data_IF_815382129967
#
_entry.id   IF_815382129967
#
_cell.length_a   1.000
_cell.length_b   1.000
_cell.length_c   1.000
_cell.angle_alpha   90.00
_cell.angle_beta   90.00
_cell.angle_gamma   90.00
#
_symmetry.space_group_name_H-M   'P 1'
#
loop_
_entity.id
_entity.type
_entity.pdbx_description
1 polymer ?
#
# COMPACT_ATOMS: atom_id res chain seq x y z
N UNK A 1 -82.31 2.19 -9.84
CA UNK A 1 -82.51 0.62 -10.19
C UNK A 1 -81.45 -0.17 -8.68
N UNK A 2 -82.23 -1.40 -8.83
CA UNK A 2 -81.10 -2.37 -8.17
C UNK A 2 -79.54 -2.82 -8.59
N UNK A 3 -79.11 -3.31 -7.92
CA UNK A 3 -78.84 -4.23 -6.76
C UNK A 3 -77.67 -4.14 -5.71
N UNK A 4 -77.17 -5.02 -4.66
CA UNK A 4 -77.83 -6.41 -4.61
C UNK A 4 -78.01 -6.75 -3.25
N UNK A 5 -76.98 -7.73 -2.78
CA UNK A 5 -77.15 -7.82 -0.94
C UNK A 5 -75.91 -8.21 -0.31
N UNK A 6 -75.53 -8.24 0.83
CA UNK A 6 -74.73 -9.37 1.26
C UNK A 6 -75.10 -10.67 2.11
N UNK A 7 -73.76 -11.50 2.13
CA UNK A 7 -74.40 -12.74 2.79
C UNK A 7 -73.09 -13.66 3.59
N UNK A 8 -73.29 -14.33 5.21
CA UNK A 8 -72.14 -14.94 5.85
C UNK A 8 -72.37 -16.20 5.74
N UNK A 9 -71.00 -16.68 6.25
CA UNK A 9 -70.92 -17.75 6.40
C UNK A 9 -71.74 -19.58 6.55
N UNK A 10 -70.77 -19.95 6.40
CA UNK A 10 -71.02 -21.87 6.84
C UNK A 10 -70.18 -22.87 7.43
N UNK A 11 -70.54 -23.18 8.61
CA UNK A 11 -68.90 -24.21 8.84
C UNK A 11 -68.86 -25.40 8.17
N UNK A 12 -67.97 -25.75 8.01
CA UNK A 12 -67.76 -27.69 8.11
C UNK A 12 -66.75 -28.27 9.10
N UNK A 13 -66.58 -29.20 9.43
CA UNK A 13 -65.98 -30.18 10.64
C UNK A 13 -65.40 -31.71 10.63
N UNK A 14 -64.33 -31.46 11.28
CA UNK A 14 -64.16 -32.77 11.91
C UNK A 14 -63.22 -34.01 11.49
N UNK A 15 -62.42 -33.90 11.83
CA UNK A 15 -61.87 -35.78 12.17
C UNK A 15 -61.00 -36.36 11.29
N UNK A 16 -59.79 -36.54 11.57
CA UNK A 16 -58.99 -37.81 12.38
C UNK A 16 -57.55 -38.33 12.40
N UNK A 17 -56.79 -37.90 13.26
CA UNK A 17 -56.27 -38.52 14.71
C UNK A 17 -55.28 -40.15 14.29
N UNK A 18 -53.96 -39.35 14.44
CA UNK A 18 -53.29 -41.04 14.84
C UNK A 18 -52.41 -40.66 16.27
N UNK A 19 -51.86 -41.49 17.25
CA UNK A 19 -50.94 -41.02 18.07
C UNK A 19 -49.82 -41.73 18.39
N UNK A 20 -49.09 -41.11 19.11
CA UNK A 20 -48.20 -42.32 20.45
C UNK A 20 -46.86 -41.34 20.54
N UNK A 21 -46.58 -41.35 22.03
CA UNK A 21 -45.47 -40.90 22.40
C UNK A 21 -44.53 -41.89 22.63
N UNK A 22 -43.02 -41.34 22.91
CA UNK A 22 -42.96 -40.72 23.61
C UNK A 22 -40.98 -40.24 23.82
N UNK A 23 -40.17 -39.32 23.99
CA UNK A 23 -39.59 -39.24 25.40
C UNK A 23 -39.12 -37.56 25.57
N UNK A 24 -39.35 -37.35 26.98
CA UNK A 24 -38.29 -36.10 26.90
C UNK A 24 -36.67 -36.10 27.33
N UNK A 25 -35.51 -35.25 26.43
CA UNK A 25 -34.64 -34.79 27.20
C UNK A 25 -34.65 -33.40 26.97
N UNK A 26 -34.25 -32.57 28.11
CA UNK A 26 -34.59 -31.41 28.37
C UNK A 26 -33.34 -30.59 27.88
N UNK A 27 -33.67 -29.89 26.75
CA UNK A 27 -32.77 -28.58 25.97
C UNK A 27 -33.59 -27.27 26.34
N UNK A 28 -33.08 -26.53 27.26
CA UNK A 28 -33.12 -25.36 27.46
C UNK A 28 -32.66 -24.36 26.64
N UNK A 29 -32.80 -23.79 25.21
CA UNK A 29 -32.23 -22.61 24.78
C UNK A 29 -32.71 -21.71 26.22
N UNK A 30 -31.70 -20.97 26.57
CA UNK A 30 -31.95 -19.68 27.60
C UNK A 30 -32.47 -18.64 26.51
N UNK A 31 -33.69 -17.94 26.72
CA UNK A 31 -34.21 -16.27 25.96
C UNK A 31 -33.11 -15.21 25.54
N UNK A 32 -32.15 -15.77 24.55
CA UNK A 32 -31.77 -14.49 23.97
C UNK A 32 -32.70 -13.59 23.64
N UNK A 33 -33.73 -13.09 24.31
CA UNK A 33 -33.95 -11.86 23.50
C UNK A 33 -33.19 -11.14 22.40
N UNK A 34 -33.48 -11.44 21.15
CA UNK A 34 -33.20 -10.55 20.12
C UNK A 34 -33.81 -9.57 20.23
N UNK A 35 -33.85 -8.35 21.05
CA UNK A 35 -34.04 -7.18 21.00
C UNK A 35 -34.17 -6.72 20.05
N UNK A 36 -35.68 -6.55 18.60
CA UNK A 36 -35.43 -5.73 17.71
C UNK A 36 -35.67 -4.35 17.99
N UNK A 37 -34.65 -3.61 17.39
CA UNK A 37 -34.30 -2.13 17.13
C UNK A 37 -34.16 -1.86 15.67
N UNK A 38 -35.54 -1.68 15.19
CA UNK A 38 -35.15 -0.75 14.16
C UNK A 38 -35.33 0.70 13.92
N UNK A 39 -34.87 1.41 13.73
CA UNK A 39 -33.81 1.33 11.81
C UNK A 39 -34.00 2.61 11.58
N UNK A 40 -32.21 3.15 11.52
CA UNK A 40 -32.23 4.68 10.65
C UNK A 40 -29.92 4.46 10.49
N UNK A 41 -29.46 2.87 9.85
CA UNK A 41 -28.14 2.87 9.51
C UNK A 41 -28.03 1.54 8.94
N UNK A 42 -27.05 0.87 9.54
CA UNK A 42 -26.57 -0.59 9.09
C UNK A 42 -27.18 -1.95 10.08
N UNK A 43 -27.36 -2.91 9.17
CA UNK A 43 -28.74 -3.66 10.15
C UNK A 43 -27.25 -4.58 10.76
N UNK A 44 -26.86 -4.35 12.16
CA UNK A 44 -25.79 -5.29 13.01
C UNK A 44 -26.32 -6.07 13.49
N UNK A 45 -25.74 -7.64 12.82
CA UNK A 45 -25.95 -8.83 13.11
C UNK A 45 -25.11 -9.88 14.00
N UNK A 46 -24.28 -8.92 14.98
CA UNK A 46 -22.84 -9.76 15.87
C UNK A 46 -21.80 -8.72 15.50
N UNK A 47 -21.00 -9.35 16.14
CA UNK A 47 -19.43 -9.02 16.48
C UNK A 47 -18.37 -10.13 16.31
N UNK A 48 -17.13 -9.53 15.60
CA UNK A 48 -16.13 -10.34 15.38
C UNK A 48 -15.14 -9.47 16.41
N UNK A 49 -14.37 -10.42 17.38
CA UNK A 49 -13.82 -10.23 18.11
C UNK A 49 -11.83 -10.38 17.41
N UNK A 50 -11.53 -9.62 17.11
CA UNK A 50 -10.10 -9.39 16.61
C UNK A 50 -9.33 -8.25 17.16
N UNK A 51 -7.87 -8.53 17.19
CA UNK A 51 -6.66 -7.81 17.89
C UNK A 51 -6.84 -6.46 16.77
N UNK A 52 -6.96 -5.33 17.98
CA UNK A 52 -7.47 -3.83 17.69
C UNK A 52 -5.62 -3.23 17.95
N UNK A 53 -5.16 -2.58 17.38
CA UNK A 53 -3.93 -1.65 17.86
C UNK A 53 -4.07 -0.49 17.55
N UNK A 54 -3.55 0.57 18.60
CA UNK A 54 -3.53 2.13 18.62
C UNK A 54 -2.36 2.80 18.51
N UNK A 55 -2.15 3.74 17.80
CA UNK A 55 -0.80 4.41 16.99
C UNK A 55 -1.06 5.57 16.86
N UNK A 56 -0.03 6.72 18.26
CA UNK A 56 0.18 7.83 18.40
C UNK A 56 0.68 8.55 17.28
N UNK A 57 0.20 8.93 15.71
CA UNK A 57 0.54 9.92 15.43
C UNK A 57 2.35 9.92 14.45
N UNK A 58 2.79 8.44 15.05
CA UNK A 58 3.94 8.27 14.34
C UNK A 58 4.12 6.83 13.69
N UNK A 59 3.27 6.00 13.48
CA UNK A 59 3.18 5.13 12.56
C UNK A 59 3.51 5.25 11.23
N UNK A 60 4.12 4.42 10.25
CA UNK A 60 4.00 5.26 8.76
C UNK A 60 3.08 4.48 8.30
N UNK A 61 3.05 4.95 7.32
CA UNK A 61 1.25 4.47 6.10
C UNK A 61 2.14 4.24 4.59
N UNK A 62 1.69 3.19 4.40
CA UNK A 62 1.76 2.89 2.89
C UNK A 62 0.83 3.39 2.18
N UNK A 63 1.58 4.10 1.39
CA UNK A 63 0.91 4.90 0.06
C UNK A 63 0.63 4.74 -1.34
N UNK A 64 -0.20 3.32 -1.39
CA UNK A 64 -0.20 2.91 -2.38
C UNK A 64 -1.30 3.86 -3.56
N UNK A 65 -0.69 4.11 -4.69
CA UNK A 65 -0.79 4.94 -5.65
C UNK A 65 -1.61 4.75 -6.99
N UNK A 66 -2.63 5.85 -7.13
CA UNK A 66 -3.50 5.35 -8.30
C UNK A 66 -3.06 4.38 -9.83
N UNK A 67 -3.87 2.87 -9.90
CA UNK A 67 -2.98 2.20 -10.84
C UNK A 67 -3.88 0.69 -11.21
N UNK A 68 -4.14 -0.03 -9.42
CA UNK A 68 -4.44 -0.87 -9.18
C UNK A 68 -5.85 -1.09 -9.21
N UNK A 69 -6.25 -2.39 -9.72
CA UNK A 69 -7.86 -2.90 -9.60
C UNK A 69 -8.16 -3.17 -8.26
N UNK A 70 -8.56 -2.18 -7.42
CA UNK A 70 -9.04 -2.35 -5.75
C UNK A 70 -8.74 -3.70 -5.39
N UNK A 71 -9.65 -4.81 -5.53
CA UNK A 71 -10.43 -6.00 -5.83
C UNK A 71 -9.29 -6.76 -5.34
N UNK A 72 -8.10 -7.18 -5.12
CA UNK A 72 -7.55 -8.01 -5.62
C UNK A 72 -5.89 -7.96 -4.96
N UNK A 73 -5.41 -7.12 -4.48
CA UNK A 73 -4.14 -6.87 -3.86
C UNK A 73 -4.30 -6.09 -2.77
N UNK A 74 -5.11 -5.43 -2.24
CA UNK A 74 -5.44 -4.51 -1.43
C UNK A 74 -5.73 -3.06 -1.63
N UNK A 75 -5.70 -2.06 -1.22
CA UNK A 75 -5.99 -0.54 -1.68
C UNK A 75 -5.75 0.10 -0.51
N UNK A 76 -5.65 1.12 -0.46
CA UNK A 76 -5.63 2.47 0.25
C UNK A 76 -6.78 3.65 -0.22
N UNK A 77 -7.90 4.09 0.52
CA UNK A 77 -8.33 5.06 -0.12
C UNK A 77 -8.44 6.15 0.40
N UNK A 78 -8.02 7.07 -0.28
CA UNK A 78 -7.38 8.49 0.40
C UNK A 78 -8.46 9.67 0.28
N UNK A 79 -9.57 9.24 -0.24
CA UNK A 79 -10.81 10.65 -0.49
C UNK A 79 -10.86 11.72 -0.93
N UNK A 80 -9.53 11.35 -1.97
CA UNK A 80 -9.12 12.89 -2.39
C UNK A 80 -9.44 12.95 -3.97
N UNK A 81 -9.84 11.77 -4.08
CA UNK A 81 -11.00 11.47 -5.83
C UNK A 81 -12.77 11.65 -5.44
N UNK A 82 -13.64 11.75 -6.26
CA UNK A 82 -14.96 12.20 -6.16
C UNK A 82 -15.49 13.36 -5.45
N UNK A 83 -16.81 13.68 -4.95
CA UNK A 83 -17.15 14.72 -4.33
C UNK A 83 -18.48 14.38 -3.59
N UNK A 84 -19.09 14.36 -2.45
CA UNK A 84 -20.34 14.27 -1.78
C UNK A 84 -20.70 15.40 -0.71
N UNK A 85 -20.80 16.59 -1.07
CA UNK A 85 -20.81 17.81 -0.20
C UNK A 85 -21.90 17.76 0.71
N UNK A 86 -22.81 17.00 0.82
CA UNK A 86 -23.95 16.84 1.86
C UNK A 86 -24.01 15.63 2.84
N UNK A 87 -24.62 16.21 3.93
CA UNK A 87 -24.80 14.77 5.02
C UNK A 87 -26.16 13.81 4.31
N UNK A 88 -26.68 13.80 3.67
CA UNK A 88 -27.98 13.55 3.28
C UNK A 88 -27.83 12.11 1.79
N UNK A 89 -27.87 10.54 2.76
CA UNK A 89 -27.68 9.65 2.09
C UNK A 89 -27.23 9.34 0.90
N UNK A 90 -26.48 8.62 0.90
CA UNK A 90 -26.09 8.58 -1.17
C UNK A 90 -24.40 7.84 -1.60
N UNK A 91 -24.37 7.72 -2.45
CA UNK A 91 -23.42 7.00 -2.81
C UNK A 91 -22.35 7.98 -3.53
N UNK A 92 -20.90 7.68 -3.51
CA UNK A 92 -19.58 8.34 -4.13
C UNK A 92 -18.60 7.71 -4.73
N UNK A 93 -18.62 7.61 -6.06
CA UNK A 93 -17.07 6.94 -6.78
C UNK A 93 -15.94 7.89 -6.36
N UNK A 94 -15.21 6.75 -5.43
CA UNK A 94 -13.77 7.12 -5.37
C UNK A 94 -12.87 6.27 -6.13
N UNK A 95 -11.74 6.60 -6.49
CA UNK A 95 -10.49 6.22 -7.62
C UNK A 95 -9.21 6.19 -6.68
N UNK A 96 -8.34 5.01 -6.54
CA UNK A 96 -8.69 3.75 -7.51
C UNK A 96 -9.89 2.82 -6.59
N UNK A 97 -10.62 2.85 -5.39
CA UNK A 97 -11.11 1.92 -4.57
C UNK A 97 -12.55 1.33 -5.22
N UNK A 98 -13.40 2.00 -5.71
CA UNK A 98 -15.03 2.24 -5.74
C UNK A 98 -15.84 2.93 -5.30
N UNK A 99 -17.13 2.36 -5.58
CA UNK A 99 -18.28 3.29 -5.20
C UNK A 99 -18.58 3.02 -3.58
N UNK A 100 -18.46 4.02 -3.03
CA UNK A 100 -18.98 4.29 -1.20
C UNK A 100 -20.13 4.67 -1.12
N UNK A 101 -20.55 4.27 -0.14
CA UNK A 101 -22.03 4.88 0.95
C UNK A 101 -21.76 5.76 2.09
N UNK A 102 -22.18 6.13 1.42
CA UNK A 102 -21.91 7.77 3.11
C UNK A 102 -23.70 8.30 3.50
N UNK A 103 -23.95 7.94 4.46
CA UNK A 103 -24.95 8.11 5.41
C UNK A 103 -24.85 8.95 6.52
N UNK A 104 -25.49 9.92 6.67
CA UNK A 104 -25.15 11.29 7.81
C UNK A 104 -23.63 11.55 7.44
N UNK A 105 -23.08 11.13 7.09
CA UNK A 105 -21.49 11.75 6.55
C UNK A 105 -21.32 12.01 5.21
N UNK A 106 -20.40 12.83 4.94
CA UNK A 106 -19.80 13.51 3.58
C UNK A 106 -18.24 13.80 3.29
N UNK A 107 -17.50 14.00 1.97
CA UNK A 107 -16.67 14.19 1.90
C UNK A 107 -16.44 15.95 2.13
N UNK A 108 -15.29 16.07 3.44
CA UNK A 108 -15.19 17.01 4.07
C UNK A 108 -14.01 18.09 3.20
N UNK A 109 -13.50 18.78 3.27
CA UNK A 109 -12.65 19.73 2.38
C UNK A 109 -12.18 21.31 3.53
N UNK A 110 -12.79 21.16 4.50
CA UNK A 110 -12.76 22.89 5.08
C UNK A 110 -11.68 22.80 6.06
N UNK A 111 -11.51 23.71 6.73
CA UNK A 111 -9.63 24.00 7.82
C UNK A 111 -9.76 23.01 8.91
N UNK A 112 -10.96 22.82 9.14
CA UNK A 112 -11.39 22.00 10.53
C UNK A 112 -11.17 20.66 9.75
N UNK A 113 -11.75 20.36 9.01
CA UNK A 113 -11.53 18.61 8.78
C UNK A 113 -10.06 18.39 8.86
N UNK A 114 -9.43 17.47 9.62
CA UNK A 114 -8.09 16.58 10.02
C UNK A 114 -8.56 16.01 8.70
N UNK A 115 -6.99 15.74 8.14
CA UNK A 115 -7.06 15.13 6.93
C UNK A 115 -5.56 15.23 6.20
N UNK A 116 -5.24 14.22 5.44
CA UNK A 116 -3.97 14.27 4.90
C UNK A 116 -4.03 14.69 3.39
N UNK A 117 -4.13 15.38 2.63
CA UNK A 117 -4.57 15.69 1.36
C UNK A 117 -5.20 16.77 1.91
N UNK A 118 -6.33 16.94 0.43
CA UNK A 118 -7.61 18.03 0.28
C UNK A 118 -8.50 17.67 1.01
N UNK A 119 -9.31 16.29 1.21
CA UNK A 119 -10.44 15.67 1.77
C UNK A 119 -10.44 14.91 2.82
N UNK A 120 -11.29 14.49 3.67
CA UNK A 120 -11.77 13.11 3.79
C UNK A 120 -13.03 13.19 4.55
N UNK A 121 -13.00 12.21 5.08
CA UNK A 121 -14.60 11.61 5.05
C UNK A 121 -15.25 12.02 6.52
N UNK A 122 -16.60 13.06 6.93
CA UNK A 122 -17.14 13.82 8.24
C UNK A 122 -17.73 13.12 8.19
N UNK A 123 -18.30 12.23 9.27
CA UNK A 123 -19.71 11.53 9.88
C UNK A 123 -19.65 12.06 11.33
N UNK A 124 -20.98 12.18 11.26
CA UNK A 124 -21.61 12.67 12.11
C UNK A 124 -22.88 12.12 12.96
N UNK A 125 -23.69 12.39 13.90
CA UNK A 125 -24.98 11.70 14.42
C UNK A 125 -24.01 9.91 14.44
N UNK A 126 -25.34 9.25 14.53
CA UNK A 126 -25.27 7.76 14.17
C UNK A 126 -24.62 7.03 12.17
N UNK A 127 -24.11 8.54 11.46
CA UNK A 127 -23.70 8.13 10.30
C UNK A 127 -22.82 7.04 10.14
N UNK A 128 -22.89 6.77 9.31
CA UNK A 128 -21.67 5.36 8.79
C UNK A 128 -21.28 5.86 7.10
N UNK A 129 -19.87 5.36 6.78
CA UNK A 129 -19.05 5.33 5.54
C UNK A 129 -19.19 3.72 5.55
N UNK A 130 -19.87 3.23 4.15
CA UNK A 130 -19.66 1.53 3.71
C UNK A 130 -18.88 1.26 1.79
N UNK A 131 -17.97 0.55 1.95
CA UNK A 131 -18.03 0.04 0.82
C UNK A 131 -19.27 -0.65 0.82
N UNK A 132 -19.48 -0.20 -1.25
CA UNK A 132 -20.19 -0.92 -2.32
C UNK A 132 -19.85 -1.69 -2.95
N UNK A 133 -18.76 -2.14 -2.47
CA UNK A 133 -17.99 -3.29 -3.42
C UNK A 133 -17.48 -4.05 -2.38
N UNK A 134 -16.84 -5.57 -3.10
CA UNK A 134 -16.18 -6.34 -2.37
C UNK A 134 -14.96 -6.68 -2.33
N UNK A 135 -13.87 -7.21 -1.42
CA UNK A 135 -12.79 -7.40 -1.56
C UNK A 135 -12.93 -8.97 -1.26
N UNK A 136 -12.43 -9.73 -2.94
CA UNK A 136 -13.31 -10.80 -3.23
C UNK A 136 -12.26 -11.74 -2.23
N UNK A 137 -10.83 -11.35 -2.17
CA UNK A 137 -10.05 -12.56 -1.54
C UNK A 137 -9.86 -12.30 0.01
N UNK A 138 -10.84 -11.56 0.92
CA UNK A 138 -10.97 -11.05 2.36
C UNK A 138 -9.60 -10.02 2.14
N UNK A 139 -9.21 -9.94 3.65
CA UNK A 139 -8.12 -9.08 3.97
C UNK A 139 -7.53 -9.26 5.13
N UNK A 140 -6.22 -9.02 5.31
CA UNK A 140 -5.16 -9.31 6.43
C UNK A 140 -5.48 -8.34 7.91
N UNK A 141 -5.90 -7.44 7.40
CA UNK A 141 -5.90 -6.14 8.38
C UNK A 141 -6.50 -5.07 7.71
N UNK A 142 -7.19 -3.79 8.66
CA UNK A 142 -8.32 -2.67 7.91
C UNK A 142 -7.43 -1.79 9.11
N UNK A 143 -6.17 -0.49 8.43
CA UNK A 143 -6.15 0.16 8.61
C UNK A 143 -6.85 1.34 8.98
N UNK A 144 -7.34 2.34 9.73
CA UNK A 144 -8.15 3.67 9.47
C UNK A 144 -7.53 4.88 10.72
N UNK A 145 -7.37 5.70 9.67
CA UNK A 145 -7.04 7.28 10.52
C UNK A 145 -8.24 7.80 10.87
N UNK A 146 -8.04 7.97 12.00
CA UNK A 146 -9.13 9.36 12.37
C UNK A 146 -8.80 10.57 13.33
N UNK A 147 -9.83 11.17 13.61
CA UNK A 147 -9.65 12.53 14.58
C UNK A 147 -10.88 13.47 14.52
N UNK A 148 -11.22 14.09 15.51
CA UNK A 148 -12.25 14.80 16.13
C UNK A 148 -12.04 15.89 15.32
N UNK A 149 -13.20 16.27 14.51
CA UNK A 149 -12.94 17.50 13.91
C UNK A 149 -13.17 19.15 14.80
N UNK A 150 -12.47 19.49 14.20
CA UNK A 150 -11.94 21.14 14.73
C UNK A 150 -11.77 20.29 15.80
N UNK A 151 -12.75 21.05 17.04
CA UNK A 151 -12.47 20.81 17.92
C UNK A 151 -13.55 20.49 19.08
N UNK A 152 -14.56 18.94 18.17
CA UNK A 152 -15.57 18.58 18.71
C UNK A 152 -15.13 17.49 19.72
N UNK A 153 -15.79 17.19 20.65
CA UNK A 153 -15.89 16.88 21.98
C UNK A 153 -15.37 14.26 21.37
N UNK A 154 -15.16 13.86 22.73
CA UNK A 154 -14.94 12.53 21.89
C UNK A 154 -16.30 12.47 21.16
N UNK A 155 -15.80 11.42 20.78
CA UNK A 155 -17.04 10.04 19.55
C UNK A 155 -16.25 8.78 19.24
N UNK A 156 -17.41 7.70 19.98
CA UNK A 156 -16.94 6.36 19.85
C UNK A 156 -17.47 5.98 18.84
N UNK A 157 -16.57 5.50 17.33
CA UNK A 157 -17.27 4.50 16.37
C UNK A 157 -16.43 2.70 16.31
N UNK A 158 -17.06 2.10 15.08
CA UNK A 158 -16.43 0.98 15.11
C UNK A 158 -16.57 0.21 13.38
N UNK A 159 -15.46 -0.24 13.86
CA UNK A 159 -15.03 -0.75 11.91
C UNK A 159 -15.92 -1.75 12.04
N UNK A 160 -17.15 -2.02 10.78
CA UNK A 160 -18.27 -2.93 10.18
C UNK A 160 -17.41 -3.75 9.39
N UNK A 161 -17.83 -4.73 8.87
CA UNK A 161 -17.99 -6.07 7.81
C UNK A 161 -18.97 -6.15 7.34
N UNK A 162 -19.21 -6.76 6.25
CA UNK A 162 -19.93 -7.79 5.43
C UNK A 162 -20.03 -8.65 4.43
N UNK A 163 -20.48 -9.69 5.12
CA UNK A 163 -19.77 -10.80 3.86
C UNK A 163 -21.27 -11.48 3.18
N UNK A 164 -22.35 -10.39 2.92
CA UNK A 164 -23.65 -10.81 2.29
C UNK A 164 -24.38 -9.73 1.53
N UNK A 165 -23.16 -8.90 0.85
CA UNK A 165 -22.90 -8.13 -0.50
C UNK A 165 -23.59 -6.40 0.56
N UNK A 166 -23.74 -6.28 1.90
CA UNK A 166 -23.97 -4.75 2.17
C UNK A 166 -25.24 -5.34 3.17
N UNK A 167 -26.20 -6.37 3.09
CA UNK A 167 -27.25 -6.58 3.75
C UNK A 167 -27.28 -6.71 5.05
N UNK A 168 -26.20 -7.60 5.51
CA UNK A 168 -25.95 -7.17 6.78
C UNK A 168 -24.90 -7.57 7.52
N UNK A 169 -24.21 -6.61 8.51
CA UNK A 169 -23.10 -5.92 9.15
C UNK A 169 -23.13 -6.82 10.61
N UNK A 170 -21.55 -6.58 10.39
CA UNK A 170 -20.83 -7.52 12.25
C UNK A 170 -20.10 -6.24 12.40
N UNK A 171 -19.99 -5.43 13.79
CA UNK A 171 -18.57 -5.26 14.53
C UNK A 171 -17.56 -5.97 14.29
N UNK A 172 -16.43 -5.42 14.47
CA UNK A 172 -15.24 -5.87 14.31
C UNK A 172 -14.19 -5.39 14.92
N UNK A 173 -13.26 -5.84 16.09
CA UNK A 173 -12.50 -5.65 17.03
C UNK A 173 -13.39 -4.84 18.05
N UNK A 174 -12.13 -3.53 18.51
CA UNK A 174 -12.75 -2.55 19.58
C UNK A 174 -13.32 -1.68 18.85
N UNK A 175 -14.15 -1.10 20.43
CA UNK A 175 -14.82 0.15 20.06
C UNK A 175 -13.78 1.14 20.22
N UNK A 176 -13.15 2.42 19.17
CA UNK A 176 -12.63 3.40 19.14
C UNK A 176 -12.82 4.55 19.72
N UNK A 177 -12.63 5.11 20.59
CA UNK A 177 -13.00 6.57 21.16
C UNK A 177 -12.11 7.57 20.07
N UNK A 178 -12.48 8.39 19.69
CA UNK A 178 -11.86 9.76 19.02
C UNK A 178 -11.71 10.90 19.88
N UNK A 179 -11.29 11.30 20.78
CA UNK A 179 -11.20 12.50 21.22
C UNK A 179 -9.50 13.79 20.75
N UNK A 180 -9.01 13.10 20.19
CA UNK A 180 -7.61 13.85 19.86
C UNK A 180 -8.09 14.20 18.29
N UNK A 181 -7.31 15.97 18.09
CA UNK A 181 -7.75 16.65 17.28
C UNK A 181 -6.38 16.14 16.18
N UNK A 182 -5.17 15.02 16.33
CA UNK A 182 -4.69 14.89 15.50
C UNK A 182 -4.91 13.67 14.72
N UNK A 183 -4.67 13.18 13.54
CA UNK A 183 -5.20 12.40 12.88
C UNK A 183 -4.33 11.13 13.46
N UNK A 184 -4.86 9.71 15.15
CA UNK A 184 -4.62 8.72 15.09
C UNK A 184 -4.65 7.91 14.17
N UNK A 185 -4.03 6.83 14.22
CA UNK A 185 -4.34 5.34 13.49
C UNK A 185 -4.65 4.29 14.71
N UNK A 186 -5.71 3.01 14.50
CA UNK A 186 -5.80 1.91 14.31
C UNK A 186 -5.80 1.27 13.31
N UNK A 187 -5.52 0.14 13.37
CA UNK A 187 -5.24 -0.98 12.78
C UNK A 187 -6.41 -2.30 13.49
N UNK A 188 -6.43 -3.38 12.73
CA UNK A 188 -7.88 -4.19 12.99
C UNK A 188 -6.75 -5.00 12.37
N UNK A 189 -6.33 -6.68 13.24
CA UNK A 189 -6.07 -7.82 12.22
C UNK A 189 -7.39 -8.98 11.87
N UNK A 190 -7.87 -8.50 10.90
CA UNK A 190 -9.07 -9.21 10.52
C UNK A 190 -8.90 -11.05 10.09
N UNK A 191 -7.79 -10.43 9.45
CA UNK A 191 -7.39 -12.41 9.16
C UNK A 191 -8.36 -12.90 8.46
N UNK A 192 -9.51 -12.44 7.36
CA UNK A 192 -10.26 -12.46 6.52
C UNK A 192 -9.69 -13.29 5.15
N UNK A 193 -10.54 -14.50 4.67
CA UNK A 193 -10.13 -14.91 3.54
C UNK A 193 -11.11 -15.19 2.76
N UNK A 194 -12.41 -14.71 3.50
CA UNK A 194 -13.99 -14.92 2.29
C UNK A 194 -13.90 -13.69 1.67
N UNK A 195 -14.84 -13.60 0.80
CA UNK A 195 -15.36 -12.01 -0.30
C UNK A 195 -16.14 -11.16 1.40
N UNK A 196 -15.69 -9.93 1.39
CA UNK A 196 -16.06 -9.51 2.67
C UNK A 196 -15.91 -7.84 2.08
N UNK A 197 -16.65 -6.92 2.73
CA UNK A 197 -16.82 -5.28 2.55
C UNK A 197 -16.58 -5.24 3.64
N UNK A 198 -15.64 -3.79 3.83
CA UNK A 198 -15.91 -3.04 4.95
C UNK A 198 -16.49 -1.60 5.47
N UNK A 199 -16.55 -0.92 6.39
CA UNK A 199 -17.05 0.59 6.86
C UNK A 199 -17.17 0.96 7.90
N UNK A 200 -16.91 1.96 7.99
CA UNK A 200 -16.96 2.66 9.70
C UNK A 200 -17.99 2.93 10.55
N UNK A 201 -18.81 2.46 11.28
CA UNK A 201 -20.22 3.14 11.62
C UNK A 201 -19.61 3.90 13.17
N UNK A 202 -20.35 5.31 13.13
CA UNK A 202 -20.20 5.98 14.68
C UNK A 202 -21.41 5.54 15.62
N UNK A 203 -21.37 4.91 16.28
CA UNK A 203 -22.15 4.14 17.16
C UNK A 203 -22.45 5.88 18.00
N UNK A 204 -21.36 6.56 18.71
CA UNK A 204 -22.06 7.33 19.35
C UNK A 204 -22.51 8.54 18.49
N UNK A 205 -23.62 8.77 19.06
CA UNK A 205 -24.97 9.76 18.59
C UNK A 205 -24.39 11.47 18.55
N UNK A 206 -25.33 12.22 18.12
CA UNK A 206 -25.35 13.26 18.21
C UNK A 206 -24.28 14.33 17.40
N UNK A 207 -23.90 15.67 17.72
CA UNK A 207 -23.76 16.69 16.72
C UNK A 207 -22.01 16.80 16.71
N UNK A 208 -21.16 16.03 17.86
CA UNK A 208 -19.87 15.89 17.46
C UNK A 208 -19.35 15.04 16.46
N UNK A 209 -18.60 15.64 15.24
CA UNK A 209 -18.16 14.99 14.17
C UNK A 209 -16.74 14.24 14.66
N UNK A 210 -16.79 13.29 14.00
CA UNK A 210 -15.23 12.17 13.43
C UNK A 210 -15.02 12.91 12.02
N UNK A 211 -13.64 13.17 11.70
CA UNK A 211 -13.23 12.83 10.72
C UNK A 211 -12.31 11.34 10.42
N UNK A 212 -12.59 10.39 9.23
CA UNK A 212 -12.24 9.42 9.39
C UNK A 212 -11.54 9.79 7.65
N UNK A 213 -9.85 9.70 7.53
CA UNK A 213 -9.13 9.81 6.44
C UNK A 213 -8.22 8.47 6.09
N UNK A 214 -7.58 8.39 5.15
CA UNK A 214 -7.05 7.36 4.86
C UNK A 214 -7.74 5.63 5.25
N UNK A 215 -8.45 5.02 4.54
CA UNK A 215 -8.69 3.48 5.29
C UNK A 215 -7.63 2.69 4.16
N UNK A 216 -7.12 2.53 4.80
CA UNK A 216 -5.92 0.94 4.35
C UNK A 216 -6.68 -0.04 4.55
N UNK A 217 -6.98 -1.35 3.36
CA UNK A 217 -7.33 -2.42 3.72
C UNK A 217 -6.07 -3.45 2.84
N UNK A 218 -4.69 -3.90 3.63
CA UNK A 218 -4.32 -4.78 3.20
C UNK A 218 -5.06 -6.31 3.24
N UNK A 219 -4.78 -7.17 1.93
CA UNK A 219 -4.81 -8.69 2.20
C UNK A 219 -3.44 -9.12 2.42
N UNK A 220 -3.55 -10.37 3.29
CA UNK A 220 -2.65 -11.21 3.28
C UNK A 220 -3.08 -11.66 1.56
N UNK A 221 -1.88 -11.84 1.30
CA UNK A 221 -1.35 -12.45 -0.27
C UNK A 221 -0.82 -14.06 0.55
N UNK A 222 -2.06 -14.17 1.21
CA UNK A 222 -1.47 -16.02 1.72
C UNK A 222 -0.93 -16.60 1.68
N UNK A 223 0.37 -16.43 1.46
CA UNK A 223 1.07 -17.63 1.23
C UNK A 223 1.87 -18.10 2.95
N UNK A 224 1.25 -18.67 3.67
CA UNK A 224 1.25 -19.22 5.01
C UNK A 224 2.15 -20.17 4.97
N UNK A 225 3.32 -19.87 5.66
CA UNK A 225 4.56 -20.58 4.78
C UNK A 225 5.99 -20.31 4.59
N UNK A 226 6.81 -20.44 3.75
CA UNK A 226 8.25 -20.38 3.74
C UNK A 226 8.07 -19.89 2.18
N UNK A 227 6.88 -19.17 1.77
CA UNK A 227 6.71 -18.93 0.47
C UNK A 227 7.10 -17.68 0.26
N UNK A 228 7.44 -17.19 -1.29
CA UNK A 228 7.80 -15.50 -1.46
C UNK A 228 6.15 -14.96 -1.84
N UNK A 229 6.19 -13.64 -1.52
CA UNK A 229 5.34 -12.94 -1.36
C UNK A 229 5.44 -11.34 -2.37
N UNK A 230 4.21 -11.06 -2.48
CA UNK A 230 5.02 -9.41 -3.39
C UNK A 230 4.33 -8.42 -2.20
N UNK A 231 5.13 -8.46 -1.43
CA UNK A 231 5.27 -7.41 -0.21
C UNK A 231 5.24 -6.01 -0.61
N UNK A 232 4.87 -5.10 0.15
CA UNK A 232 5.27 -3.56 0.01
C UNK A 232 6.79 -2.81 -0.77
N UNK A 233 6.59 -2.47 -2.37
CA UNK A 233 7.95 -1.47 -2.54
C UNK A 233 8.27 -0.46 -1.26
N UNK A 234 7.80 -0.45 0.14
CA UNK A 234 8.04 0.90 1.12
C UNK A 234 8.01 0.16 2.17
N UNK A 235 7.74 -1.41 2.38
CA UNK A 235 8.25 -2.11 3.62
C UNK A 235 9.23 -1.07 4.60
N UNK A 236 10.09 -0.72 4.14
CA UNK A 236 11.22 -0.22 5.07
C UNK A 236 11.35 1.27 4.72
N UNK A 237 10.15 1.96 4.57
CA UNK A 237 10.24 3.69 4.84
C UNK A 237 9.88 4.15 3.00
N UNK A 238 10.20 5.53 3.15
CA UNK A 238 9.92 6.62 2.02
C UNK A 238 11.42 7.67 2.23
N UNK A 239 12.62 7.21 1.50
CA UNK A 239 13.80 7.18 2.30
C UNK A 239 14.01 8.75 2.48
N UNK A 240 13.22 9.62 1.57
CA UNK A 240 14.07 11.39 1.46
C UNK A 240 12.71 12.09 1.86
N UNK A 241 11.71 11.55 2.16
CA UNK A 241 9.77 11.99 2.70
C UNK A 241 9.74 12.52 1.18
N UNK A 242 9.34 11.96 0.17
CA UNK A 242 8.81 12.09 -1.28
C UNK A 242 7.60 11.92 -0.77
N UNK A 243 7.05 13.37 -1.58
CA UNK A 243 6.10 13.61 -1.66
C UNK A 243 5.63 14.24 -3.05
N UNK A 244 4.95 15.79 -3.25
CA UNK A 244 4.90 16.64 -3.96
C UNK A 244 5.78 17.55 -4.69
N UNK A 245 7.11 17.37 -4.19
CA UNK A 245 8.58 18.60 -4.58
C UNK A 245 8.50 18.17 -5.85
N UNK A 246 8.68 19.25 -6.76
CA UNK A 246 9.04 18.68 -8.35
C UNK A 246 10.69 18.01 -8.13
N UNK A 247 11.59 18.93 -7.28
CA UNK A 247 12.63 17.53 -6.92
C UNK A 247 13.13 16.18 -6.12
N UNK A 248 11.64 15.81 -5.30
CA UNK A 248 11.69 15.20 -4.50
C UNK A 248 10.10 14.24 -4.93
N UNK A 249 9.51 14.34 -5.88
CA UNK A 249 8.02 13.69 -6.50
C UNK A 249 8.05 12.20 -6.13
N UNK A 250 7.12 12.04 -5.30
CA UNK A 250 6.80 10.64 -5.18
C UNK A 250 5.77 10.17 -6.22
N UNK A 251 6.53 9.19 -6.87
CA UNK A 251 5.69 8.00 -7.91
C UNK A 251 5.40 6.70 -7.18
N UNK A 252 4.66 5.84 -7.34
CA UNK A 252 4.48 4.96 -7.04
C UNK A 252 3.27 3.62 -7.88
N UNK A 253 4.16 2.89 -8.47
CA UNK A 253 3.78 1.88 -9.90
C UNK A 253 3.26 0.32 -9.03
N UNK A 254 2.96 -0.52 -9.52
CA UNK A 254 2.68 -1.96 -8.85
C UNK A 254 4.11 -2.52 -8.42
N UNK A 255 4.80 -2.22 -9.14
CA UNK A 255 6.12 -2.79 -9.74
C UNK A 255 7.03 -2.08 -8.29
N UNK A 256 7.15 -1.12 -8.30
CA UNK A 256 8.18 -0.02 -8.06
C UNK A 256 7.67 0.98 -6.90
N UNK A 257 8.33 2.10 -6.31
CA UNK A 257 8.04 2.91 -5.89
C UNK A 257 9.08 3.85 -6.14
N UNK A 258 9.28 5.13 -6.55
CA UNK A 258 10.47 6.05 -6.71
C UNK A 258 10.21 7.56 -6.01
N UNK A 259 11.67 7.99 -5.56
CA UNK A 259 11.68 9.52 -5.76
C UNK A 259 12.14 10.47 -7.23
N UNK A 260 10.98 11.22 -7.72
CA UNK A 260 11.32 11.61 -9.14
C UNK A 260 12.45 12.87 -8.77
N UNK A 261 13.37 13.38 -9.36
CA UNK A 261 13.90 14.63 -9.40
C UNK A 261 14.10 15.43 -10.72
N UNK A 262 13.10 16.08 -10.89
CA UNK A 262 12.73 17.00 -12.04
C UNK A 262 13.98 17.64 -12.75
N UNK A 263 15.18 18.14 -11.86
CA UNK A 263 15.71 19.17 -11.51
C UNK A 263 16.64 18.09 -12.49
N UNK A 264 17.32 17.04 -12.31
CA UNK A 264 17.87 15.61 -12.41
C UNK A 264 17.96 14.94 -13.65
N UNK A 265 16.33 14.89 -14.39
CA UNK A 265 15.82 14.66 -15.18
C UNK A 265 16.10 13.09 -14.53
N UNK A 266 16.02 12.34 -13.67
CA UNK A 266 15.99 11.21 -12.99
C UNK A 266 15.54 10.85 -12.03
N UNK A 267 15.52 9.82 -11.04
CA UNK A 267 14.85 9.15 -9.89
C UNK A 267 16.29 9.70 -8.74
N UNK A 268 15.83 10.37 -7.83
CA UNK A 268 16.61 10.02 -6.42
C UNK A 268 17.19 8.39 -6.18
N UNK A 269 15.96 8.00 -5.72
CA UNK A 269 15.70 6.52 -5.56
C UNK A 269 14.81 5.61 -6.25
N UNK A 270 14.79 4.81 -5.85
CA UNK A 270 13.67 3.24 -6.76
C UNK A 270 13.70 2.36 -5.51
N UNK A 271 12.58 2.30 -4.86
CA UNK A 271 12.50 1.02 -3.94
C UNK A 271 11.69 0.20 -4.69
N UNK A 272 11.76 -1.43 -4.35
CA UNK A 272 11.14 -2.33 -4.79
C UNK A 272 11.57 -3.45 -3.93
N UNK A 273 10.89 -4.49 -3.31
CA UNK A 273 10.59 -6.10 -3.07
C UNK A 273 11.04 -6.49 -4.05
N UNK A 274 11.43 -8.25 -3.60
CA UNK A 274 12.31 -9.14 -5.01
C UNK A 274 12.34 -10.21 -4.16
N UNK A 275 11.32 -11.08 -4.78
CA UNK A 275 11.02 -12.38 -4.03
C UNK A 275 11.13 -13.15 -5.07
N UNK A 276 10.76 -14.78 -5.06
CA UNK A 276 10.79 -15.55 -6.25
C UNK A 276 9.25 -15.15 -7.05
N UNK A 277 8.18 -14.56 -6.65
CA UNK A 277 6.90 -14.47 -6.81
C UNK A 277 6.80 -13.06 -8.15
N UNK A 278 8.04 -12.42 -8.13
CA UNK A 278 7.56 -11.30 -9.08
C UNK A 278 8.32 -11.55 -9.87
N UNK A 279 9.02 -12.77 -9.99
CA UNK A 279 10.14 -13.81 -11.08
C UNK A 279 8.83 -14.61 -12.02
N UNK A 280 9.50 -15.08 -12.90
CA UNK A 280 8.85 -16.06 -14.04
C UNK A 280 9.86 -16.25 -15.46
N UNK A 281 8.71 -16.27 -16.59
CA UNK A 281 9.74 -16.73 -17.64
C UNK A 281 9.82 -15.34 -18.95
N UNK A 282 8.89 -14.18 -18.13
CA UNK A 282 8.81 -13.02 -19.87
C UNK A 282 9.91 -12.89 -20.25
N UNK A 283 10.16 -12.18 -21.39
CA UNK A 283 10.99 -12.05 -22.12
C UNK A 283 11.41 -10.52 -21.85
N UNK A 284 11.86 -9.96 -21.88
CA UNK A 284 12.64 -8.42 -21.61
C UNK A 284 11.73 -7.36 -23.32
N UNK A 285 11.02 -6.49 -22.85
CA UNK A 285 9.84 -6.03 -24.32
C UNK A 285 11.39 -5.08 -24.50
N UNK A 286 12.42 -4.52 -23.94
CA UNK A 286 13.09 -3.31 -24.22
C UNK A 286 12.29 -2.24 -25.02
N UNK A 287 10.72 -2.09 -24.45
CA UNK A 287 10.00 -1.37 -24.73
C UNK A 287 9.94 0.54 -23.90
N UNK A 288 10.92 0.79 -23.82
CA UNK A 288 11.41 2.40 -22.97
C UNK A 288 10.08 2.96 -23.74
N UNK A 289 9.50 3.89 -22.54
CA UNK A 289 8.73 4.78 -23.14
C UNK A 289 8.20 6.16 -21.42
N UNK A 290 8.36 6.93 -22.08
CA UNK A 290 8.12 8.33 -21.45
C UNK A 290 6.96 8.21 -20.26
N UNK A 291 7.23 8.40 -19.00
CA UNK A 291 6.20 8.73 -18.03
C UNK A 291 4.90 9.56 -18.25
N UNK A 292 3.86 9.29 -18.97
CA UNK A 292 3.06 10.18 -19.27
C UNK A 292 2.56 10.26 -17.58
N UNK A 293 2.11 9.83 -16.20
CA UNK A 293 1.88 10.30 -14.79
C UNK A 293 2.42 11.30 -14.27
N UNK A 294 3.98 11.88 -14.64
CA UNK A 294 4.39 12.92 -14.00
C UNK A 294 3.66 14.08 -14.66
N UNK A 295 3.73 15.60 -14.02
CA UNK A 295 3.17 16.49 -14.39
C UNK A 295 3.20 17.11 -15.37
N UNK A 296 2.52 18.33 -16.40
CA UNK A 296 3.03 18.45 -17.65
C UNK A 296 3.99 19.19 -17.46
N UNK A 297 4.37 20.39 -16.30
CA UNK A 297 4.87 21.14 -16.24
C UNK A 297 6.68 19.89 -15.85
N UNK A 298 6.96 18.76 -15.71
CA UNK A 298 8.16 18.49 -15.66
C UNK A 298 9.05 18.02 -16.67
N UNK A 299 10.38 17.65 -16.95
CA UNK A 299 10.81 17.16 -17.60
C UNK A 299 10.48 15.66 -17.59
N UNK A 300 10.37 15.05 -18.89
CA UNK A 300 9.76 13.55 -19.60
C UNK A 300 10.31 12.99 -20.05
N UNK A 301 11.73 12.51 -19.92
CA UNK A 301 12.49 11.28 -20.89
C UNK A 301 12.29 10.46 -21.57
N UNK A 302 12.61 10.43 -23.01
CA UNK A 302 12.52 10.01 -23.68
C UNK A 302 13.90 8.83 -24.28
N UNK A 303 13.50 8.02 -25.28
CA UNK A 303 14.50 7.59 -25.69
C UNK A 303 15.39 7.95 -26.59
N UNK A 304 15.37 9.30 -27.33
CA UNK A 304 15.95 9.92 -27.72
C UNK A 304 17.22 10.91 -27.02
N UNK A 305 16.71 11.02 -26.04
CA UNK A 305 17.87 11.70 -25.20
C UNK A 305 18.83 11.20 -24.32
N UNK A 306 19.03 9.41 -24.73
CA UNK A 306 20.20 9.00 -24.36
C UNK A 306 20.80 8.35 -25.29
N UNK A 307 20.21 9.02 -26.65
CA UNK A 307 20.92 8.12 -27.59
C UNK A 307 22.08 9.07 -28.08
N UNK A 308 22.89 8.06 -28.49
CA UNK A 308 24.05 8.81 -29.06
C UNK A 308 25.12 9.23 -27.73
N UNK A 309 24.28 9.40 -26.44
CA UNK A 309 24.99 10.28 -25.29
C UNK A 309 26.49 9.25 -25.01
N UNK A 310 26.64 7.98 -25.00
CA UNK A 310 28.13 7.28 -24.51
C UNK A 310 27.35 6.66 -23.56
N UNK A 311 25.98 6.58 -22.78
CA UNK A 311 25.55 5.83 -21.50
C UNK A 311 24.44 5.42 -22.12
N UNK A 312 24.22 3.77 -21.70
CA UNK A 312 23.73 2.92 -21.55
C UNK A 312 21.82 3.24 -20.76
N UNK A 313 20.88 3.29 -20.72
CA UNK A 313 19.23 3.15 -20.38
C UNK A 313 19.62 2.46 -19.18
N UNK A 314 20.31 2.71 -18.31
CA UNK A 314 20.70 1.78 -16.93
C UNK A 314 19.16 2.03 -16.00
N UNK A 315 18.92 0.81 -15.64
CA UNK A 315 17.82 0.85 -14.70
C UNK A 315 17.94 0.63 -12.96
N UNK A 316 17.02 1.20 -13.00
CA UNK A 316 17.38 0.86 -11.12
C UNK A 316 16.94 -0.19 -10.77
N UNK A 317 15.61 -0.11 -10.78
CA UNK A 317 14.92 -1.36 -11.15
C UNK A 317 14.73 -2.15 -11.88
N UNK A 318 15.57 -3.07 -12.40
CA UNK A 318 15.71 -3.85 -13.36
C UNK A 318 14.89 -5.18 -13.98
N UNK A 319 14.46 -4.95 -15.03
CA UNK A 319 13.66 -5.58 -16.09
C UNK A 319 13.69 -7.66 -15.45
N UNK A 320 14.39 -7.36 -14.99
CA UNK A 320 15.08 -9.26 -14.96
C UNK A 320 14.30 -9.39 -13.31
N UNK A 321 14.16 -8.45 -12.79
CA UNK A 321 13.20 -8.38 -11.04
C UNK A 321 11.68 -8.14 -11.52
N UNK A 322 11.46 -8.19 -12.59
CA UNK A 322 9.83 -8.23 -12.48
C UNK A 322 9.56 -8.87 -14.35
N UNK A 323 9.53 -10.30 -14.27
CA UNK A 323 9.23 -11.26 -15.26
C UNK A 323 8.19 -12.53 -15.00
N UNK A 324 7.52 -11.66 -13.88
CA UNK A 324 6.52 -12.63 -13.64
C UNK A 324 5.24 -12.71 -14.53
N UNK A 325 4.96 -11.18 -15.15
CA UNK A 325 4.28 -10.93 -16.36
C UNK A 325 4.74 -9.87 -17.50
N UNK A 326 4.06 -9.91 -18.61
CA UNK A 326 4.68 -8.98 -19.55
C UNK A 326 4.13 -7.17 -18.86
N UNK A 327 3.25 -6.73 -18.47
CA UNK A 327 2.36 -5.94 -17.28
C UNK A 327 3.88 -5.36 -16.92
N UNK A 328 4.42 -6.26 -15.99
CA UNK A 328 5.06 -5.90 -14.52
C UNK A 328 6.25 -5.81 -15.34
N UNK A 329 6.84 -6.27 -16.23
CA UNK A 329 8.40 -6.32 -17.28
C UNK A 329 8.12 -5.19 -17.90
N UNK A 330 6.91 -4.16 -18.60
CA UNK A 330 7.10 -3.19 -19.30
C UNK A 330 6.93 -1.95 -18.04
N UNK A 331 6.71 -2.31 -17.07
CA UNK A 331 6.82 -0.88 -16.18
C UNK A 331 7.96 -0.66 -15.73
N UNK A 332 9.13 -1.40 -15.80
CA UNK A 332 10.68 -1.30 -15.52
C UNK A 332 10.92 -0.45 -16.55
N UNK A 333 10.39 -0.51 -17.75
CA UNK A 333 10.67 0.53 -18.77
C UNK A 333 10.21 1.74 -19.47
N UNK A 334 9.68 2.47 -18.26
CA UNK A 334 9.68 3.91 -17.98
C UNK A 334 10.71 4.45 -17.64
N UNK A 335 10.90 5.79 -18.53
CA UNK A 335 12.16 6.31 -18.22
C UNK A 335 12.47 7.06 -16.97
N UNK A 336 11.53 7.41 -15.92
CA UNK A 336 11.34 7.17 -14.45
C UNK A 336 12.02 6.45 -13.54
N UNK A 337 12.20 5.35 -14.38
CA UNK A 337 13.42 4.11 -13.84
C UNK A 337 14.95 4.02 -14.48
N UNK A 338 14.73 5.03 -14.98
CA UNK A 338 16.04 4.85 -15.92
C UNK A 338 17.16 6.16 -15.87
N UNK A 339 18.61 5.85 -15.68
CA UNK A 339 19.49 6.73 -15.27
C UNK A 339 20.79 6.87 -16.35
N UNK A 340 21.54 7.60 -16.69
CA UNK A 340 22.41 7.43 -17.47
C UNK A 340 23.41 6.69 -16.82
N UNK A 341 24.11 5.52 -17.28
CA UNK A 341 25.00 4.39 -17.00
C UNK A 341 25.71 3.86 -17.62
N UNK A 342 26.85 4.13 -17.12
CA UNK A 342 28.18 3.88 -17.77
C UNK A 342 28.30 2.37 -18.41
N UNK A 343 28.36 1.80 -19.69
CA UNK A 343 28.35 0.50 -20.61
C UNK A 343 29.00 -0.34 -19.72
N UNK A 344 30.12 -0.06 -19.39
CA UNK A 344 30.72 -1.13 -18.14
C UNK A 344 30.81 -0.98 -16.84
N UNK A 345 29.60 -0.12 -16.03
CA UNK A 345 28.97 -0.49 -15.01
C UNK A 345 27.48 -0.94 -15.34
N UNK A 346 26.92 -0.77 -15.77
CA UNK A 346 25.82 -1.07 -16.02
C UNK A 346 25.33 -2.61 -16.74
N UNK A 347 26.69 -3.32 -17.77
CA UNK A 347 26.41 -4.53 -18.32
C UNK A 347 27.60 -5.98 -17.15
N UNK A 348 28.00 -4.76 -16.26
CA UNK A 348 28.98 -6.33 -15.83
C UNK A 348 28.70 -5.92 -14.32
N UNK A 349 29.46 -4.36 -13.18
CA UNK A 349 29.29 -4.95 -12.35
C UNK A 349 28.28 -4.65 -11.44
N UNK A 350 26.97 -3.67 -12.21
CA UNK A 350 25.90 -3.22 -11.47
C UNK A 350 25.23 -5.01 -12.10
N UNK A 351 24.92 -5.41 -13.23
CA UNK A 351 23.98 -6.93 -13.44
C UNK A 351 24.32 -8.18 -12.50
N UNK A 352 26.14 -8.08 -12.22
CA UNK A 352 26.66 -8.66 -11.38
C UNK A 352 25.93 -9.06 -10.11
N UNK A 353 25.86 -7.68 -9.25
CA UNK A 353 24.88 -7.46 -7.87
C UNK A 353 23.44 -7.91 -8.31
N UNK A 354 22.61 -7.20 -9.34
CA UNK A 354 21.47 -7.73 -9.59
C UNK A 354 21.42 -9.27 -9.65
N UNK A 355 21.84 -9.78 -10.37
CA UNK A 355 22.47 -11.63 -10.59
C UNK A 355 21.83 -11.95 -9.12
N UNK A 356 23.12 -11.71 -8.71
CA UNK A 356 22.93 -11.87 -6.64
C UNK A 356 21.73 -11.98 -5.99
N UNK A 357 21.65 -10.55 -6.16
CA UNK A 357 20.18 -10.72 -5.45
C UNK A 357 19.15 -11.57 -5.85
N UNK A 358 18.94 -11.82 -6.67
CA UNK A 358 18.43 -12.99 -7.70
C UNK A 358 18.66 -14.75 -7.33
N UNK A 359 20.16 -14.78 -7.29
CA UNK A 359 20.30 -16.30 -6.85
C UNK A 359 19.55 -16.10 -4.99
N UNK A 360 19.69 -15.28 -4.40
CA UNK A 360 19.22 -15.22 -2.76
C UNK A 360 17.65 -15.78 -2.81
N UNK A 361 17.02 -14.91 -3.41
CA UNK A 361 15.72 -15.79 -3.65
C UNK A 361 15.20 -17.02 -4.30
N UNK A 362 16.03 -17.68 -4.77
CA UNK A 362 16.06 -18.77 -5.60
C UNK A 362 16.93 -20.00 -3.76
N UNK A 363 17.41 -19.16 -3.13
CA UNK A 363 18.14 -19.88 -1.57
C UNK A 363 16.65 -20.04 -0.75
N UNK A 364 15.57 -19.43 -1.35
CA UNK A 364 14.63 -19.20 0.06
C UNK A 364 14.46 -17.80 0.79
N UNK A 365 15.46 -16.76 0.36
CA UNK A 365 15.26 -15.13 0.93
C UNK A 365 14.18 -14.71 -0.23
N UNK A 366 14.06 -13.25 0.54
CA UNK A 366 13.37 -12.33 -0.28
C UNK A 366 14.41 -11.11 0.23
N UNK A 367 14.13 -10.20 -0.37
CA UNK A 367 15.08 -9.13 -0.42
C UNK A 367 14.56 -7.54 -0.60
N UNK A 368 14.08 -6.52 0.22
CA UNK A 368 13.93 -5.30 0.16
C UNK A 368 15.19 -4.41 -0.53
N UNK A 369 14.87 -3.59 -1.97
CA UNK A 369 15.93 -3.40 -2.41
C UNK A 369 15.18 -1.74 -2.62
N UNK A 370 16.86 -0.76 -2.31
CA UNK A 370 15.88 0.72 -2.42
C UNK A 370 17.70 0.73 -2.95
N UNK A 371 17.53 1.71 -4.37
CA UNK A 371 18.78 2.44 -5.30
C UNK A 371 18.09 2.98 -6.06
N UNK A 372 19.49 3.85 -6.19
CA UNK A 372 19.48 5.46 -6.97
C UNK A 372 20.96 6.07 -7.48
N UNK A 373 21.43 7.08 -7.51
CA UNK A 373 22.17 8.19 -8.65
C UNK A 373 22.56 8.88 -7.19
N UNK A 374 24.02 9.33 -7.43
CA UNK A 374 24.42 10.72 -6.66
C UNK A 374 25.67 11.02 -7.48
N UNK A 375 25.68 12.46 -7.04
CA UNK A 375 26.30 13.74 -7.58
C UNK A 375 26.16 13.69 -8.93
N UNK A 376 27.29 14.33 -9.87
CA UNK A 376 27.39 14.71 -10.80
C UNK A 376 28.52 14.20 -11.81
N UNK A 377 28.60 13.72 -13.36
CA UNK A 377 30.00 13.63 -13.64
C UNK A 377 30.10 12.22 -13.58
N UNK A 378 30.23 11.13 -14.72
CA UNK A 378 30.07 10.11 -14.98
C UNK A 378 30.91 9.78 -16.67
N UNK A 379 31.90 9.11 -16.20
CA UNK A 379 32.37 8.66 -18.18
C UNK A 379 32.15 7.39 -18.98
N UNK A 380 30.90 7.93 -20.05
CA UNK A 380 30.58 6.80 -20.93
C UNK A 380 31.67 6.35 -21.59
N UNK A 381 30.91 5.80 -22.79
CA UNK A 381 31.75 5.03 -23.89
C UNK A 381 32.21 6.17 -25.26
N UNK A 382 31.68 7.42 -24.40
CA UNK A 382 32.32 8.62 -25.17
C UNK A 382 33.13 9.46 -24.46
N UNK A 383 33.39 9.33 -23.34
CA UNK A 383 34.28 9.76 -21.99
C UNK A 383 33.63 11.04 -21.20
N UNK A 384 33.63 11.16 -20.18
CA UNK A 384 33.50 12.30 -19.30
C UNK A 384 32.23 13.23 -19.61
N UNK A 385 30.93 13.33 -19.12
CA UNK A 385 29.96 14.05 -19.16
C UNK A 385 29.03 14.32 -17.72
N UNK A 386 28.94 15.56 -17.49
CA UNK A 386 27.92 16.14 -16.23
C UNK A 386 26.25 16.12 -17.02
N UNK A 387 26.40 15.83 -17.83
CA UNK A 387 24.39 16.12 -18.46
C UNK A 387 24.34 15.26 -19.71
N UNK A 388 23.48 14.81 -19.93
CA UNK A 388 22.95 14.75 -21.16
C UNK A 388 21.95 15.55 -21.99
N UNK A 389 21.30 15.04 -23.17
CA UNK A 389 19.89 15.66 -23.50
C UNK A 389 19.84 17.52 -23.39
N UNK A 390 21.05 18.06 -24.23
CA UNK A 390 21.34 19.68 -23.60
C UNK A 390 21.14 20.11 -21.88
N UNK A 391 21.52 19.08 -21.31
CA UNK A 391 21.61 19.65 -19.84
C UNK A 391 20.11 19.22 -19.02
N UNK A 392 19.03 18.65 -19.82
CA UNK A 392 17.69 17.99 -19.33
C UNK A 392 17.98 16.97 -18.21
N UNK A 393 19.30 16.03 -18.22
CA UNK A 393 19.19 15.33 -17.87
C UNK A 393 20.56 14.68 -16.91
N UNK A 394 20.78 14.93 -15.73
CA UNK A 394 22.31 14.50 -15.19
C UNK A 394 22.47 13.61 -15.26
N UNK A 395 24.02 13.67 -15.49
CA UNK A 395 25.07 12.10 -15.34
C UNK A 395 25.29 11.85 -14.04
N UNK A 396 24.65 11.01 -13.18
CA UNK A 396 25.64 10.76 -12.01
C UNK A 396 26.63 10.19 -11.97
N UNK A 397 27.47 10.66 -11.13
CA UNK A 397 28.95 10.20 -10.34
C UNK A 397 29.08 8.84 -10.01
N UNK A 398 27.98 8.38 -9.55
CA UNK A 398 28.28 6.73 -8.60
C UNK A 398 26.53 6.47 -9.55
N UNK A 399 26.68 4.75 -8.76
CA UNK A 399 24.86 4.26 -8.64
C UNK A 399 25.22 3.41 -7.40
N UNK A 400 24.23 3.53 -6.66
CA UNK A 400 24.53 2.95 -5.21
C UNK A 400 23.22 2.32 -5.19
N UNK A 401 22.88 1.00 -4.15
CA UNK A 401 22.05 0.14 -3.94
C UNK A 401 22.39 -1.02 -2.67
N UNK A 402 21.24 -0.58 -2.02
CA UNK A 402 20.80 -0.80 -0.54
C UNK A 402 20.03 -2.22 -0.39
N UNK A 403 20.32 -3.31 0.07
CA UNK A 403 19.57 -4.61 0.50
C UNK A 403 19.11 -5.23 1.04
N UNK A 404 18.19 -5.33 2.16
CA UNK A 404 18.45 -6.01 2.74
C UNK A 404 17.92 -7.61 2.56
N UNK A 405 18.19 -8.34 3.13
CA UNK A 405 17.42 -9.72 2.64
C UNK A 405 16.88 -10.59 4.35
N UNK A 406 16.11 -11.41 3.82
CA UNK A 406 15.27 -12.25 5.10
C UNK A 406 15.17 -13.01 4.34
N UNK A 407 15.10 -14.41 5.10
CA UNK A 407 14.40 -15.67 4.94
C UNK A 407 12.87 -15.46 4.26
N UNK A 408 12.35 -16.08 3.29
CA UNK A 408 10.34 -15.69 2.82
C UNK A 408 10.07 -15.81 4.09
N UNK A 409 8.93 -14.83 4.09
CA UNK A 409 7.75 -15.30 5.48
C UNK A 409 6.69 -13.78 5.41
N UNK A 410 6.83 -13.50 6.72
CA UNK A 410 5.63 -12.26 6.54
C UNK A 410 6.02 -11.39 7.50
N UNK A 411 5.67 -10.02 8.08
CA UNK A 411 5.90 -8.91 9.01
C UNK A 411 7.27 -9.21 8.78
N UNK A 412 7.72 -8.21 7.98
CA UNK A 412 9.45 -8.28 7.51
C UNK A 412 9.88 -7.76 8.27
N UNK A 413 9.11 -6.20 9.34
CA UNK A 413 9.82 -5.34 10.08
C UNK A 413 9.96 -6.14 11.02
N UNK A 414 8.70 -6.97 11.55
CA UNK A 414 9.18 -7.64 13.42
C UNK A 414 10.14 -9.07 12.98
N UNK A 415 10.60 -9.41 11.77
CA UNK A 415 11.94 -10.42 11.47
C UNK A 415 12.82 -10.02 11.28
N UNK A 416 13.18 -8.32 11.01
CA UNK A 416 14.70 -7.91 11.25
C UNK A 416 15.18 -7.62 12.32
N UNK A 417 16.46 -8.19 12.57
CA UNK A 417 16.90 -7.74 14.10
C UNK A 417 18.03 -7.05 13.69
N UNK A 418 19.24 -7.09 14.56
CA UNK A 418 20.76 -6.90 14.32
C UNK A 418 21.32 -7.41 13.96
N UNK A 419 21.19 -9.03 13.41
CA UNK A 419 21.89 -9.87 12.76
C UNK A 419 21.28 -9.91 11.73
N UNK A 420 20.11 -9.50 10.64
CA UNK A 420 20.03 -9.25 9.30
C UNK A 420 20.59 -9.18 8.60
N UNK A 421 20.78 -9.88 7.18
CA UNK A 421 21.82 -9.23 6.59
C UNK A 421 21.24 -8.39 5.30
N UNK A 422 22.44 -7.03 5.51
CA UNK A 422 21.97 -5.88 5.10
C UNK A 422 23.53 -5.32 4.15
N UNK A 423 23.56 -5.65 2.78
CA UNK A 423 24.66 -5.25 1.54
C UNK A 423 24.06 -3.81 0.83
N UNK A 424 25.35 -3.33 0.95
CA UNK A 424 25.24 -1.27 0.60
C UNK A 424 26.13 -1.30 -0.02
N UNK A 425 26.21 -0.66 -1.64
CA UNK A 425 26.94 -0.80 -2.34
C UNK A 425 26.93 0.70 -2.96
N UNK A 426 28.39 1.11 -3.52
CA UNK A 426 28.22 2.70 -4.12
C UNK A 426 29.37 2.39 -5.26
N UNK A 427 28.83 2.29 -6.45
CA UNK A 427 29.40 1.78 -7.79
C UNK A 427 29.70 3.19 -8.49
N UNK A 428 31.48 3.79 -8.67
CA UNK A 428 31.51 4.49 -9.78
C UNK A 428 31.05 4.48 -10.96
N UNK A 429 30.19 5.48 -11.73
CA UNK A 429 29.45 5.67 -12.47
C UNK A 429 30.37 5.87 -14.04
N UNK A 430 31.41 4.93 -14.22
CA UNK A 430 32.35 5.04 -15.10
C UNK A 430 33.11 4.03 -15.97
N UNK A 431 33.32 4.34 -17.22
CA UNK A 431 34.19 3.09 -18.17
C UNK A 431 35.24 2.62 -17.04
N UNK A 432 35.50 1.40 -17.77
CA UNK A 432 37.06 0.44 -17.50
C UNK A 432 37.16 0.19 -15.61
N UNK A 433 35.98 0.36 -14.77
CA UNK A 433 35.86 -0.24 -13.54
C UNK A 433 35.55 -1.62 -13.93
N UNK A 434 36.34 -1.96 -12.69
CA UNK A 434 36.72 -3.68 -12.33
C UNK A 434 35.40 -4.23 -11.97
N UNK A 435 34.96 -5.42 -12.66
CA UNK A 435 33.32 -5.77 -12.74
C UNK A 435 32.94 -6.71 -11.19
N UNK A 436 33.89 -6.82 -10.48
CA UNK A 436 33.73 -7.26 -9.18
C UNK A 436 32.88 -6.39 -7.96
N UNK A 437 31.60 -6.72 -8.30
CA UNK A 437 30.62 -5.44 -7.65
C UNK A 437 31.16 -5.39 -5.77
N UNK A 438 31.49 -6.75 -5.29
CA UNK A 438 32.25 -6.47 -3.55
C UNK A 438 33.00 -5.16 -3.45
N UNK A 439 33.93 -5.37 -4.32
CA UNK A 439 34.70 -4.28 -3.62
C UNK A 439 34.54 -2.54 -3.72
N UNK A 440 33.24 -2.42 -4.15
CA UNK A 440 32.22 -1.12 -4.06
C UNK A 440 31.39 -1.17 -3.07
N UNK A 441 31.36 -2.48 -1.89
CA UNK A 441 30.63 -2.76 -0.68
C UNK A 441 31.06 -1.13 0.04
N UNK A 442 30.24 -0.66 0.91
CA UNK A 442 30.04 0.17 1.94
C UNK A 442 29.55 0.17 3.42
N UNK A 443 29.06 0.81 4.38
CA UNK A 443 27.48 0.63 4.96
C UNK A 443 26.63 1.60 4.86
N UNK A 444 25.65 1.26 5.36
CA UNK A 444 24.30 2.07 4.31
C UNK A 444 24.32 4.00 5.11
N UNK A 445 25.15 3.90 6.49
CA UNK A 445 25.58 5.35 7.18
C UNK A 445 26.25 6.18 5.66
N UNK A 446 26.64 5.49 5.34
CA UNK A 446 27.83 6.17 4.17
C UNK A 446 27.07 6.44 2.98
N UNK A 447 25.82 6.01 2.39
CA UNK A 447 24.77 6.51 1.63
C UNK A 447 23.93 7.36 2.15
N UNK A 448 23.71 7.29 3.30
CA UNK A 448 22.71 8.62 3.62
C UNK A 448 23.58 9.24 3.99
N UNK A 449 25.14 9.50 4.80
CA UNK A 449 25.87 10.74 4.61
C UNK A 449 26.32 11.65 3.35
N UNK A 450 26.24 10.64 2.04
CA UNK A 450 26.00 11.51 0.82
C UNK A 450 25.30 11.78 0.28
N UNK A 451 23.82 11.26 0.21
CA UNK A 451 22.31 10.87 0.17
C UNK A 451 22.02 12.99 0.91
N UNK A 452 21.72 12.43 2.15
CA UNK A 452 21.03 13.00 2.90
C UNK A 452 19.66 12.20 3.14
N UNK A 453 19.31 11.44 2.80
CA UNK A 453 18.20 10.45 3.06
C UNK A 453 18.22 9.32 4.52
N UNK A 454 17.52 8.84 4.87
CA UNK A 454 16.84 8.07 5.81
C UNK A 454 16.10 7.03 5.60
N UNK A 455 16.86 5.73 5.27
CA UNK A 455 17.52 4.76 5.00
C UNK A 455 16.68 3.73 6.15
N UNK A 456 15.87 3.03 5.29
CA UNK A 456 14.83 1.97 6.63
C UNK A 456 13.94 2.42 7.72
N UNK A 457 13.74 3.50 7.91
CA UNK A 457 12.97 4.36 8.40
C UNK A 457 11.82 4.09 9.47
N UNK A 458 11.67 3.05 8.87
CA UNK A 458 10.27 1.77 9.58
C UNK A 458 10.77 1.03 10.34
N UNK A 459 12.17 0.90 10.65
CA UNK A 459 12.61 0.10 11.37
C UNK A 459 12.94 0.77 13.19
N UNK A 460 13.14 0.56 14.32
CA UNK A 460 13.76 0.48 15.73
C UNK A 460 15.07 1.12 15.35
N UNK A 461 15.08 2.43 15.99
CA UNK A 461 16.55 2.89 16.14
C UNK A 461 17.78 1.68 16.22
N UNK A 462 17.54 1.44 17.12
CA UNK A 462 18.44 0.23 18.48
C UNK A 462 18.89 -1.26 16.90
N UNK A 463 18.03 -0.88 16.04
CA UNK A 463 17.75 -2.16 15.50
C UNK A 463 19.09 -1.52 13.94
N UNK A 464 18.43 -0.54 13.20
CA UNK A 464 19.06 0.79 12.41
C UNK A 464 20.30 0.68 12.65
N UNK A 465 20.80 1.16 13.60
CA UNK A 465 22.18 1.78 14.44
C UNK A 465 23.33 0.64 14.11
N UNK A 466 22.90 -0.23 14.06
CA UNK A 466 23.79 -1.37 14.41
C UNK A 466 23.74 -2.52 12.59
N UNK A 467 22.85 -2.14 12.14
CA UNK A 467 22.82 -2.50 11.14
C UNK A 467 23.29 -1.78 9.69
N UNK A 468 23.32 -0.84 10.17
CA UNK A 468 23.67 0.32 9.22
C UNK A 468 25.22 0.75 9.21
N UNK A 469 25.82 0.73 10.35
CA UNK A 469 27.37 1.34 10.43
C UNK A 469 27.67 -0.56 10.32
N UNK A 470 27.49 -1.37 9.66
CA UNK A 470 28.19 -2.94 8.91
C UNK A 470 28.50 -3.02 7.34
N UNK A 471 29.26 -2.96 7.37
CA UNK A 471 29.57 -3.47 5.70
C UNK A 471 29.43 -4.57 5.62
N UNK A 472 28.49 -5.40 4.52
CA UNK A 472 28.53 -6.59 4.72
C UNK A 472 29.86 -7.72 4.20
N UNK A 473 30.19 -8.52 5.24
CA UNK A 473 31.35 -9.58 4.86
C UNK A 473 31.13 -11.00 5.04
N UNK A 474 29.67 -10.94 4.43
CA UNK A 474 29.46 -12.82 3.64
C UNK A 474 30.02 -12.99 2.35
N UNK A 475 30.22 -14.16 2.05
CA UNK A 475 30.46 -14.50 0.76
C UNK A 475 29.82 -14.08 -0.39
N UNK A 476 29.85 -13.81 -1.41
CA UNK A 476 29.18 -13.22 -2.18
C UNK A 476 29.67 -14.25 -3.94
N UNK A 477 29.41 -15.16 -3.78
CA UNK A 477 29.81 -15.65 -5.00
C UNK A 477 28.59 -16.73 -5.89
#
# INVERSE_FOLDING_TARGET
MKYFAPNYLALFVLSSLFFVACSKEDYRPDPYTAQEVPLEGLAINGELDVPTYYYDNQGPHKHKPKGLVAKVVGFTETFESGSKGSYAAGSVTLSPSGEWYLDDALLGALANDRKFGAKSVRIRNSGALTMSFNMENGASSVLVRHAAYGNNGPSDWRLVASYDDGASWYFVGDTITTDSTTLNTVTFEVNETQSVRYGIYKVSGGANRINIDNIEIDINTSGGGDNPSMDSNLTFGNPSNAASSPDNYFLSKPDFSLSYNNSNGTANWVSWHLSTAWTGTTSRCNCFKSDTTLPNTFFRATTSDYTNSGFDRGHLCPSADRNGSEDSNENTYYMTNIAPQAPDNNQRSWANLENYLRSLTLEGNEVHIISGVLGTGGSGSKGAANTISNGEINVPDAFWKVALILPNGSNDIQRVTTSTRVIAVLVPNDQDINTDWIQFKTTVDNIESLTGYDLFENLSDPVESVLEATVDTEPSV
#
